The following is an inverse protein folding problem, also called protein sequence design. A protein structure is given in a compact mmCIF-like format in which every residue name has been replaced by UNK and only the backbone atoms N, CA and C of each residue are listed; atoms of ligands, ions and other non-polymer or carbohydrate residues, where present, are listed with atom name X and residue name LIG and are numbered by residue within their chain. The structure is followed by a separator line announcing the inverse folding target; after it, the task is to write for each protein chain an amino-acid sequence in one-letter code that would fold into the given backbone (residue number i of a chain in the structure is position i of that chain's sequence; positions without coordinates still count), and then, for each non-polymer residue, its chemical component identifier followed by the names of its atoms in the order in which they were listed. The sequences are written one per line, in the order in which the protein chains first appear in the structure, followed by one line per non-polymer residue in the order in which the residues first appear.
data_IF_934930022637
#
_entry.id   IF_934930022637
#
_cell.length_a   1.000
_cell.length_b   1.000
_cell.length_c   1.000
_cell.angle_alpha   90.00
_cell.angle_beta   90.00
_cell.angle_gamma   90.00
#
_symmetry.space_group_name_H-M   'P 1'
#
loop_
_entity.id
_entity.type
_entity.pdbx_description
1 polymer ?
#
# COMPACT_ATOMS: atom_id res chain seq x y z
N UNK A 1 -17.29 16.01 10.25
CA UNK A 1 -17.54 14.44 9.69
C UNK A 1 -16.58 13.64 10.46
N UNK A 2 -17.77 12.44 11.02
CA UNK A 2 -16.74 11.67 11.99
C UNK A 2 -15.91 10.40 11.58
N UNK A 3 -15.12 10.22 11.71
CA UNK A 3 -14.31 9.56 10.86
C UNK A 3 -13.69 8.67 11.99
N UNK A 4 -14.72 6.97 11.87
CA UNK A 4 -13.78 5.81 12.55
C UNK A 4 -12.89 5.15 12.16
N UNK A 5 -11.64 4.79 12.43
CA UNK A 5 -10.67 4.07 11.80
C UNK A 5 -10.13 3.45 12.68
N UNK A 6 -9.06 2.27 11.97
CA UNK A 6 -8.58 0.72 12.87
C UNK A 6 -7.92 0.31 12.15
N UNK A 7 -6.73 0.45 13.24
CA UNK A 7 -5.48 0.27 13.01
C UNK A 7 -4.49 -1.01 13.89
N UNK A 8 -4.10 -1.79 12.72
CA UNK A 8 -3.14 -2.42 13.89
C UNK A 8 -1.57 -3.01 12.20
N UNK A 9 -0.83 -3.69 13.09
CA UNK A 9 0.68 -3.74 12.44
C UNK A 9 0.87 -5.22 12.94
N UNK A 10 1.66 -5.44 12.08
CA UNK A 10 2.21 -6.73 12.20
C UNK A 10 3.94 -6.97 12.65
N UNK A 11 3.84 -6.98 14.18
CA UNK A 11 4.93 -8.01 14.30
C UNK A 11 6.00 -8.87 13.90
N UNK A 12 7.15 -9.10 13.74
CA UNK A 12 7.40 -10.73 12.77
C UNK A 12 7.98 -10.70 14.46
N UNK A 13 8.26 -12.08 14.69
CA UNK A 13 8.89 -12.70 15.76
C UNK A 13 10.02 -13.85 14.87
N UNK A 14 11.16 -13.61 14.71
CA UNK A 14 12.03 -14.10 13.34
C UNK A 14 12.35 -15.06 14.55
N UNK A 15 11.33 -16.44 15.04
CA UNK A 15 11.75 -17.83 15.01
C UNK A 15 10.84 -19.22 14.51
N UNK A 16 12.22 -19.07 13.90
CA UNK A 16 12.44 -20.42 12.58
C UNK A 16 11.08 -20.70 12.19
N UNK A 17 10.33 -20.53 11.01
CA UNK A 17 9.01 -21.43 10.92
C UNK A 17 9.47 -21.83 9.02
N UNK A 18 8.83 -23.41 9.73
CA UNK A 18 9.52 -24.42 8.54
C UNK A 18 7.85 -24.21 7.59
N UNK A 19 8.21 -23.56 6.54
CA UNK A 19 7.30 -23.44 5.63
C UNK A 19 6.55 -24.79 4.98
N UNK A 20 5.36 -25.25 5.28
CA UNK A 20 5.05 -26.25 4.36
C UNK A 20 5.12 -26.23 2.59
N UNK A 21 5.19 -27.50 1.91
CA UNK A 21 5.80 -27.45 0.65
C UNK A 21 4.74 -26.82 -0.35
N UNK A 22 4.88 -26.18 -1.97
CA UNK A 22 4.37 -25.38 -2.58
C UNK A 22 3.29 -26.09 -3.06
N UNK A 23 1.68 -25.70 -3.15
CA UNK A 23 1.04 -26.07 -3.65
C UNK A 23 0.99 -26.20 -5.37
N UNK A 24 0.17 -27.15 -6.16
CA UNK A 24 0.31 -26.63 -8.00
C UNK A 24 -0.88 -25.28 -8.14
N UNK A 25 0.03 -24.52 -8.81
CA UNK A 25 -0.25 -23.29 -9.55
C UNK A 25 -1.45 -23.79 -10.58
N UNK A 26 -2.17 -23.58 -10.60
CA UNK A 26 -3.16 -23.81 -11.96
C UNK A 26 -3.09 -22.08 -12.98
N UNK A 27 -2.34 -22.33 -14.21
CA UNK A 27 -2.48 -20.89 -15.11
C UNK A 27 -3.78 -20.09 -15.72
N UNK A 28 -4.01 -19.24 -15.15
CA UNK A 28 -5.36 -18.49 -15.65
C UNK A 28 -4.74 -17.08 -15.45
N UNK A 29 -4.98 -16.29 -16.16
CA UNK A 29 -4.76 -15.09 -16.61
C UNK A 29 -3.76 -14.51 -15.31
N UNK A 30 -2.19 -14.15 -15.41
CA UNK A 30 -1.43 -13.55 -14.66
C UNK A 30 -1.93 -12.51 -13.61
N UNK A 31 -2.73 -12.73 -12.78
CA UNK A 31 -3.03 -11.94 -11.56
C UNK A 31 -1.92 -12.03 -11.00
N UNK A 32 -1.11 -10.44 -10.30
CA UNK A 32 -0.33 -10.65 -9.14
C UNK A 32 -0.67 -10.80 -7.94
N UNK A 33 0.44 -11.79 -7.57
CA UNK A 33 0.03 -12.48 -6.21
C UNK A 33 1.01 -11.99 -5.43
N UNK A 34 0.91 -11.42 -4.02
CA UNK A 34 1.05 -11.06 -3.07
C UNK A 34 1.37 -12.41 -1.82
N UNK A 35 2.68 -12.09 -1.37
CA UNK A 35 3.05 -12.98 -0.67
C UNK A 35 3.56 -12.25 0.60
N UNK A 36 3.00 -12.00 1.81
CA UNK A 36 3.60 -11.00 2.60
C UNK A 36 4.61 -11.54 3.00
N UNK A 37 5.49 -12.60 3.19
CA UNK A 37 6.30 -13.10 3.91
C UNK A 37 7.73 -12.96 3.26
N UNK A 38 7.30 -12.85 1.42
CA UNK A 38 8.35 -12.68 0.29
C UNK A 38 7.67 -11.67 -0.57
N UNK A 39 8.14 -10.24 -0.13
CA UNK A 39 7.25 -9.10 -0.54
C UNK A 39 8.24 -8.85 -1.84
N UNK A 40 7.62 -8.47 -3.40
CA UNK A 40 8.49 -8.56 -4.00
C UNK A 40 8.49 -7.06 -4.42
N UNK A 41 9.56 -6.10 -4.46
CA UNK A 41 9.49 -4.65 -4.88
C UNK A 41 11.32 -4.62 -5.90
N UNK A 42 10.91 -4.24 -6.86
CA UNK A 42 11.90 -3.87 -7.72
C UNK A 42 12.09 -3.10 -8.80
N UNK A 43 12.55 -2.65 -9.71
CA UNK A 43 13.04 -1.15 -10.84
C UNK A 43 11.75 -1.51 -11.56
N UNK A 44 10.78 -2.79 -11.82
CA UNK A 44 9.93 -2.93 -12.72
C UNK A 44 8.50 -2.46 -12.03
N UNK A 45 8.38 -3.09 -10.80
CA UNK A 45 7.14 -2.80 -9.91
C UNK A 45 7.32 -1.60 -8.60
N UNK A 46 8.17 -1.02 -9.05
CA UNK A 46 8.39 -0.03 -7.85
C UNK A 46 8.77 2.11 -8.67
N UNK A 47 8.61 2.84 -7.75
CA UNK A 47 9.18 3.94 -8.54
C UNK A 47 10.24 4.31 -7.02
N UNK A 48 10.93 4.56 -7.87
CA UNK A 48 11.86 5.71 -6.65
C UNK A 48 12.00 6.78 -6.79
N UNK A 49 12.30 7.60 -5.47
CA UNK A 49 12.27 8.89 -5.40
C UNK A 49 13.56 9.31 -4.18
N UNK A 50 13.93 10.26 -4.47
CA UNK A 50 14.67 11.21 -3.23
C UNK A 50 14.20 11.33 -1.96
N UNK A 51 14.34 10.77 -0.76
CA UNK A 51 13.98 11.25 0.66
C UNK A 51 13.29 12.51 0.58
N UNK A 52 13.69 13.65 0.50
CA UNK A 52 13.46 14.76 0.25
C UNK A 52 11.94 15.61 -0.15
N UNK A 53 11.52 14.42 -1.58
CA UNK A 53 10.37 14.16 -2.13
C UNK A 53 9.18 13.39 -1.82
N UNK A 54 9.37 12.74 -0.57
CA UNK A 54 8.51 11.69 -0.16
C UNK A 54 7.70 12.45 0.22
N UNK A 55 7.74 12.96 0.83
CA UNK A 55 6.47 14.01 1.48
C UNK A 55 5.49 14.72 1.16
N UNK A 56 5.85 15.50 0.04
CA UNK A 56 5.04 15.13 -0.66
C UNK A 56 4.01 15.08 -2.18
N UNK A 57 4.97 13.78 -2.16
CA UNK A 57 4.58 12.62 -3.00
C UNK A 57 3.96 12.09 -2.73
N UNK A 58 3.73 11.59 -1.12
CA UNK A 58 2.70 10.40 -0.38
C UNK A 58 1.41 11.55 -0.76
N UNK A 59 1.51 12.88 0.10
CA UNK A 59 0.27 13.59 0.60
C UNK A 59 -0.39 13.58 -1.06
N UNK A 60 0.51 13.65 -2.29
CA UNK A 60 -0.31 13.83 -3.69
C UNK A 60 -1.10 12.42 -4.27
N UNK A 61 0.64 11.44 -3.91
CA UNK A 61 -0.86 9.84 -4.36
C UNK A 61 -2.00 9.20 -3.20
N UNK A 62 -1.74 10.32 -2.61
CA UNK A 62 -2.64 9.65 -1.29
C UNK A 62 -3.66 10.27 -1.48
N UNK A 63 -3.74 11.92 -2.04
CA UNK A 63 -4.56 12.45 -2.19
C UNK A 63 -5.48 12.05 -3.80
N UNK A 64 -4.67 11.34 -4.47
CA UNK A 64 -5.68 11.10 -5.76
C UNK A 64 -5.85 9.59 -6.01
N UNK A 65 -5.88 9.19 -4.84
CA UNK A 65 -6.57 7.70 -4.44
C UNK A 65 -7.72 8.50 -3.00
N UNK A 66 -8.06 9.46 -3.02
CA UNK A 66 -9.28 10.03 -2.51
C UNK A 66 -8.85 9.89 -1.03
N UNK A 67 -7.95 9.73 -0.30
CA UNK A 67 -7.96 10.18 1.29
C UNK A 67 -8.33 11.25 1.40
N UNK A 68 -8.76 11.37 2.51
CA UNK A 68 -8.85 12.62 3.26
C UNK A 68 -7.97 13.30 4.12
N UNK A 69 -7.70 14.72 4.31
CA UNK A 69 -6.46 14.89 4.77
C UNK A 69 -6.09 14.95 5.86
N UNK A 70 -6.88 14.08 7.18
CA UNK A 70 -6.17 13.46 8.38
C UNK A 70 -5.92 12.28 8.03
N UNK A 71 -6.18 11.51 7.48
CA UNK A 71 -6.04 9.83 6.94
C UNK A 71 -4.32 10.01 6.15
N UNK A 72 -4.28 11.01 5.34
CA UNK A 72 -3.05 11.53 4.64
C UNK A 72 -1.84 11.85 5.61
N UNK A 73 -2.32 13.12 6.54
CA UNK A 73 -1.42 13.31 7.47
C UNK A 73 -0.80 12.40 8.65
N UNK A 74 -1.95 11.43 9.23
CA UNK A 74 -1.33 10.43 10.00
C UNK A 74 -0.66 9.60 9.12
N UNK A 75 -0.95 8.84 8.33
CA UNK A 75 -0.26 7.61 6.95
C UNK A 75 1.19 8.94 6.90
N UNK A 76 1.46 9.52 6.50
CA UNK A 76 2.61 10.58 6.19
C UNK A 76 3.17 10.55 7.61
N UNK A 77 2.69 10.74 8.56
CA UNK A 77 3.68 11.14 9.76
C UNK A 77 3.92 10.03 10.41
N UNK A 78 3.33 8.75 10.60
CA UNK A 78 3.78 7.80 11.06
C UNK A 78 4.85 6.87 10.14
N UNK A 79 5.05 7.21 8.74
CA UNK A 79 5.97 6.18 8.19
C UNK A 79 7.35 7.25 7.63
N UNK A 80 7.46 8.65 8.23
CA UNK A 80 8.02 8.96 7.41
C UNK A 80 9.17 9.12 8.26
N UNK A 81 9.42 8.94 9.58
CA UNK A 81 10.67 8.42 10.16
C UNK A 81 11.17 7.22 9.96
N UNK A 82 10.77 6.52 9.60
CA UNK A 82 11.19 5.37 8.89
C UNK A 82 11.62 5.57 7.38
N UNK A 83 11.20 6.15 6.38
CA UNK A 83 11.48 7.01 4.91
C UNK A 83 12.91 7.57 5.49
N UNK A 84 12.95 8.71 6.13
CA UNK A 84 14.10 9.73 6.19
C UNK A 84 15.18 8.95 6.96
N UNK A 85 15.72 7.70 7.06
CA UNK A 85 16.61 6.78 7.61
C UNK A 85 17.50 6.43 6.07
N UNK A 86 16.86 7.22 4.72
CA UNK A 86 17.96 6.44 3.56
C UNK A 86 17.42 7.47 2.88
N UNK A 87 18.52 7.59 1.50
CA UNK A 87 19.02 8.36 0.73
C UNK A 87 17.67 8.48 -0.57
N UNK A 88 17.66 7.15 -1.13
CA UNK A 88 16.23 7.29 -1.76
C UNK A 88 15.62 6.09 -1.54
N UNK A 89 14.15 6.04 -1.51
CA UNK A 89 13.70 5.08 -1.73
C UNK A 89 12.68 4.62 -3.01
N UNK A 90 12.36 3.31 -2.86
CA UNK A 90 12.06 2.53 -4.02
C UNK A 90 10.59 2.30 -2.90
N UNK A 91 9.29 2.73 -3.46
CA UNK A 91 7.90 2.39 -2.62
C UNK A 91 7.30 2.14 -4.30
N UNK A 92 6.18 1.27 -3.72
CA UNK A 92 5.14 0.64 -4.01
C UNK A 92 3.72 0.94 -3.73
N UNK A 93 2.72 1.18 -4.14
CA UNK A 93 1.60 0.59 -3.43
C UNK A 93 1.06 -0.82 -4.23
N UNK A 94 0.57 -1.68 -3.07
CA UNK A 94 0.27 -2.96 -3.62
C UNK A 94 -1.54 -2.87 -4.39
N UNK A 95 -1.96 -3.27 -5.23
CA UNK A 95 -3.06 -3.93 -6.01
C UNK A 95 -3.82 -4.02 -4.68
N UNK A 96 -5.31 -3.93 -4.52
CA UNK A 96 -6.34 -4.05 -3.65
C UNK A 96 -6.65 -5.44 -3.73
N UNK A 97 -6.52 -6.23 -5.01
CA UNK A 97 -7.31 -7.62 -4.94
C UNK A 97 -6.02 -8.23 -4.89
N UNK A 98 -5.17 -8.28 -4.80
CA UNK A 98 -3.57 -8.78 -4.57
C UNK A 98 -3.64 -8.81 -3.37
N UNK A 99 -3.73 -7.88 -2.07
CA UNK A 99 -3.45 -7.72 -0.98
C UNK A 99 -4.80 -8.35 0.02
N UNK A 100 -5.54 -8.10 -0.57
CA UNK A 100 -6.97 -9.14 -0.19
C UNK A 100 -7.57 -10.26 -0.47
N UNK A 101 -6.35 -10.98 -1.06
CA UNK A 101 -6.18 -12.47 -0.84
C UNK A 101 -5.08 -12.77 -0.37
N UNK A 102 -3.93 -11.98 -0.04
CA UNK A 102 -3.33 -12.25 1.37
C UNK A 102 -3.52 -12.53 2.31
N UNK A 103 -4.80 -11.23 3.09
CA UNK A 103 -5.16 -10.91 4.33
C UNK A 103 -6.78 -10.58 3.81
N UNK A 104 -7.32 -11.55 4.00
CA UNK A 104 -8.98 -11.21 3.95
C UNK A 104 -9.30 -10.79 5.24
N UNK A 105 -10.30 -9.40 5.22
CA UNK A 105 -11.14 -8.76 6.04
C UNK A 105 -12.10 -9.00 5.94
N UNK A 106 -12.89 -9.02 7.59
CA UNK A 106 -14.45 -9.25 7.53
C UNK A 106 -14.90 -8.12 8.28
N UNK A 107 -15.87 -7.25 8.14
CA UNK A 107 -16.06 -6.07 8.40
C UNK A 107 -17.72 -6.55 8.95
N UNK A 108 -18.51 -6.76 9.98
CA UNK A 108 -19.74 -6.31 10.66
C UNK A 108 -20.18 -4.95 10.90
N UNK A 109 -20.99 -4.50 10.31
CA UNK A 109 -21.87 -4.47 9.64
C UNK A 109 -21.38 -4.85 8.19
N UNK A 110 -21.63 -5.07 7.36
CA UNK A 110 -20.37 -5.25 5.99
C UNK A 110 -21.33 -4.12 5.55
N UNK A 111 -19.38 -2.98 5.43
CA UNK A 111 -20.16 -1.65 4.75
C UNK A 111 -20.72 -1.26 3.35
N UNK A 112 -21.67 -0.88 3.29
CA UNK A 112 -22.54 -0.76 2.03
C UNK A 112 -22.09 -0.10 1.11
N UNK A 113 -21.13 0.96 1.21
CA UNK A 113 -20.52 1.79 0.25
C UNK A 113 -18.88 1.62 -0.61
N UNK A 114 -18.04 1.81 0.45
CA UNK A 114 -16.08 1.45 0.11
C UNK A 114 -15.70 0.71 0.69
N UNK A 115 -14.73 0.00 0.37
CA UNK A 115 -13.31 -0.52 1.17
C UNK A 115 -12.57 -0.26 0.31
N UNK A 116 -11.62 0.80 0.88
CA UNK A 116 -10.13 0.67 0.36
C UNK A 116 -9.01 0.28 0.91
N UNK A 117 -7.78 -0.47 0.18
CA UNK A 117 -7.10 -1.18 1.19
C UNK A 117 -5.55 -0.85 0.36
N UNK A 118 -5.04 0.10 0.74
CA UNK A 118 -3.92 1.10 0.74
C UNK A 118 -2.43 0.36 0.99
N UNK A 119 -2.15 -0.83 0.70
CA UNK A 119 -0.69 -1.37 1.20
C UNK A 119 0.73 -0.96 0.64
N UNK A 120 1.33 -0.31 1.14
CA UNK A 120 2.65 0.23 0.47
C UNK A 120 3.81 -0.48 0.97
N UNK A 121 4.64 -0.69 -0.38
CA UNK A 121 6.21 -1.25 0.32
C UNK A 121 7.34 -0.15 0.00
N UNK A 122 7.99 -0.62 0.61
CA UNK A 122 8.90 0.50 0.84
C UNK A 122 10.52 -0.28 0.97
N UNK A 123 11.74 0.10 0.50
CA UNK A 123 12.95 -0.04 0.40
C UNK A 123 13.93 1.48 0.52
N UNK A 124 15.17 1.44 1.26
CA UNK A 124 16.05 1.97 0.95
C UNK A 124 16.75 1.55 -0.01
N UNK A 125 16.97 2.19 -1.46
CA UNK A 125 17.66 2.36 -1.96
C UNK A 125 19.07 3.61 -3.00
N UNK A 126 20.08 2.87 -3.25
CA UNK A 126 21.12 4.04 -3.61
C UNK A 126 21.02 4.79 -4.90
N UNK A 127 20.07 4.92 -5.34
CA UNK A 127 20.12 5.41 -6.78
C UNK A 127 18.48 5.27 -7.98
N UNK A 128 18.06 6.53 -8.00
CA UNK A 128 16.62 7.29 -8.45
C UNK A 128 16.63 6.89 -9.99
N UNK A 129 15.55 7.18 -11.10
CA UNK A 129 14.11 8.07 -10.79
C UNK A 129 13.06 7.26 -10.84
N UNK A 130 11.60 7.33 -10.83
CA UNK A 130 10.50 6.95 -11.44
C UNK A 130 9.00 8.09 -11.68
N UNK A 131 8.37 7.98 -12.75
CA UNK A 131 7.31 8.49 -12.67
C UNK A 131 5.75 8.24 -11.99
N UNK A 132 5.16 9.29 -11.38
CA UNK A 132 3.93 9.26 -10.29
C UNK A 132 2.70 8.34 -11.18
N UNK A 133 2.40 8.87 -12.19
CA UNK A 133 1.55 8.74 -13.26
C UNK A 133 0.67 7.11 -13.05
N UNK A 134 1.57 6.54 -12.83
CA UNK A 134 1.91 5.13 -13.19
C UNK A 134 0.82 4.36 -12.09
N UNK A 135 0.92 4.67 -10.82
CA UNK A 135 -0.01 4.02 -9.35
C UNK A 135 -1.50 4.06 -9.35
N UNK A 136 -2.03 5.23 -10.39
CA UNK A 136 -3.53 5.16 -10.49
C UNK A 136 -3.69 4.25 -11.17
N UNK A 137 -3.32 3.50 -12.47
CA UNK A 137 -3.37 2.26 -13.30
C UNK A 137 -3.32 0.80 -12.61
N UNK A 138 -1.78 1.16 -11.80
CA UNK A 138 -1.13 0.20 -11.05
C UNK A 138 -1.97 -0.67 -9.64
N UNK A 139 -2.46 0.04 -9.57
CA UNK A 139 -2.94 0.33 -7.98
C UNK A 139 -4.89 -0.35 -8.63
N UNK A 140 -5.56 0.28 -9.39
CA UNK A 140 -6.93 0.16 -10.08
C UNK A 140 -7.29 1.15 -9.27
N UNK A 141 -7.77 1.89 -8.52
CA UNK A 141 -8.54 2.79 -7.83
C UNK A 141 -9.29 3.94 -8.47
N UNK A 142 -10.59 3.75 -8.54
CA UNK A 142 -11.59 4.24 -8.90
C UNK A 142 -11.52 5.91 -8.59
N UNK A 143 -10.56 6.89 -9.33
CA UNK A 143 -10.32 8.01 -8.88
C UNK A 143 -11.43 9.04 -8.74
N UNK A 144 -12.60 8.92 -9.89
CA UNK A 144 -13.47 9.54 -10.27
C UNK A 144 -14.68 9.13 -9.02
N UNK A 145 -15.23 8.43 -8.32
CA UNK A 145 -15.55 7.91 -7.21
C UNK A 145 -14.91 7.98 -6.24
N UNK A 146 -13.82 7.85 -5.92
CA UNK A 146 -13.05 8.49 -4.38
C UNK A 146 -13.25 9.52 -4.64
N UNK A 147 -13.20 11.19 -5.37
CA UNK A 147 -13.39 12.42 -5.14
C UNK A 147 -14.54 12.97 -5.05
N UNK A 148 -15.52 11.83 -5.22
CA UNK A 148 -17.24 12.48 -4.94
C UNK A 148 -17.68 12.25 -3.15
N UNK A 149 -17.49 13.60 -2.51
CA UNK A 149 -18.10 14.05 -1.50
C UNK A 149 -19.55 13.66 -0.86
N UNK A 150 -20.03 13.05 -1.55
CA UNK A 150 -21.95 12.47 -1.34
C UNK A 150 -21.09 11.27 -1.19
N UNK A 151 -20.36 10.26 -0.79
CA UNK A 151 -19.43 8.63 -0.39
C UNK A 151 -19.16 8.55 0.60
N UNK A 152 -19.61 7.40 1.07
CA UNK A 152 -19.07 6.68 2.56
C UNK A 152 -17.79 6.24 1.97
N UNK A 153 -16.64 6.38 2.54
CA UNK A 153 -15.51 5.51 2.45
C UNK A 153 -14.62 5.24 3.30
N UNK A 154 -14.39 3.70 2.92
CA UNK A 154 -13.17 3.34 4.38
C UNK A 154 -11.80 3.14 3.54
N UNK A 155 -11.08 3.35 4.54
CA UNK A 155 -9.51 3.55 3.69
C UNK A 155 -8.54 2.54 4.77
N UNK A 156 -8.18 1.61 4.48
CA UNK A 156 -6.98 0.72 4.93
C UNK A 156 -5.99 1.17 3.91
N UNK A 157 -5.23 1.00 4.79
CA UNK A 157 -3.42 1.35 4.17
C UNK A 157 -2.43 0.59 4.85
N UNK A 158 -0.87 0.13 4.36
CA UNK A 158 0.22 -0.90 5.17
C UNK A 158 1.48 0.12 4.28
N UNK A 159 2.42 -0.60 4.88
CA UNK A 159 3.73 -0.67 4.83
C UNK A 159 4.49 -1.81 5.27
N UNK A 160 5.67 -2.32 4.17
CA UNK A 160 6.16 -3.30 4.83
C UNK A 160 7.54 -3.08 4.03
N UNK A 161 9.05 -3.21 4.39
CA UNK A 161 10.57 -3.07 4.21
C UNK A 161 10.90 -4.60 3.36
N UNK A 162 11.22 -4.05 2.50
CA UNK A 162 11.98 -5.41 1.89
C UNK A 162 13.60 -5.47 2.10
N UNK A 163 13.98 -6.06 3.40
CA UNK A 163 15.19 -6.42 3.39
C UNK A 163 16.32 -7.04 2.46
#
# INVERSE_FOLDING_TARGET
MEMSYLYWEAEMTAQGLLSPPASPQLSAVAEETFVPNRPTLDASNSVVLEVAKMTPYLDSSLKALGLHVEVRTSFITHWLPSLLKHKHIALRFLPQSAYERAAPLTVEPTPSDVVARIFMLFKGIERSAVDVSRWAGAVGVDSERMNDAGLFRVIEWGGREVV
#
